data_IF_842167291379
#
_entry.id   IF_842167291379
#
_cell.length_a   1.000
_cell.length_b   1.000
_cell.length_c   1.000
_cell.angle_alpha   90.00
_cell.angle_beta   90.00
_cell.angle_gamma   90.00
#
_symmetry.space_group_name_H-M   'P 1'
#
loop_
_entity.id
_entity.type
_entity.pdbx_description
1 polymer ?
#
# COMPACT_ATOMS: atom_id res chain seq x y z
N UNK A 1 -27.13 9.74 1.82
CA UNK A 1 -25.83 10.86 1.79
C UNK A 1 -25.02 9.77 3.31
N UNK A 2 -24.01 9.51 3.14
CA UNK A 2 -23.15 9.13 4.25
C UNK A 2 -22.66 10.28 4.62
N UNK A 3 -22.87 11.05 5.98
CA UNK A 3 -22.31 11.97 6.15
C UNK A 3 -20.95 12.06 6.31
N UNK A 4 -19.99 12.98 5.50
CA UNK A 4 -18.55 13.17 5.70
C UNK A 4 -17.78 12.55 7.04
N UNK A 5 -18.63 13.31 8.39
CA UNK A 5 -17.55 12.93 9.50
C UNK A 5 -17.81 11.58 10.22
N UNK A 6 -18.88 10.27 9.39
CA UNK A 6 -18.52 9.27 9.74
C UNK A 6 -17.45 8.22 8.47
N UNK A 7 -17.85 8.76 7.45
CA UNK A 7 -16.50 8.56 6.61
C UNK A 7 -15.18 8.98 7.35
N UNK A 8 -14.77 9.77 7.63
CA UNK A 8 -13.30 10.36 8.69
C UNK A 8 -13.50 10.20 9.51
N UNK A 9 -14.29 9.69 10.78
CA UNK A 9 -14.35 8.54 11.59
C UNK A 9 -13.60 7.39 11.95
N UNK A 10 -14.99 6.72 10.84
CA UNK A 10 -14.35 4.97 10.24
C UNK A 10 -12.39 5.03 10.03
N UNK A 11 -12.64 6.09 8.78
CA UNK A 11 -11.28 6.11 8.30
C UNK A 11 -9.85 5.71 9.56
N UNK A 12 -10.27 7.33 10.57
CA UNK A 12 -10.12 6.95 11.82
C UNK A 12 -9.64 5.93 12.79
N UNK A 13 -10.64 5.46 12.88
CA UNK A 13 -11.06 4.30 13.85
C UNK A 13 -10.35 2.94 13.25
N UNK A 14 -9.77 2.85 11.94
CA UNK A 14 -9.48 1.80 11.05
C UNK A 14 -8.00 1.96 11.15
N UNK A 15 -7.41 3.40 10.71
CA UNK A 15 -6.24 3.50 11.15
C UNK A 15 -5.75 3.28 12.94
N UNK A 16 -6.12 4.08 13.72
CA UNK A 16 -6.60 3.69 15.32
C UNK A 16 -6.28 1.94 15.22
N UNK A 17 -7.24 0.98 14.80
CA UNK A 17 -6.65 -0.51 14.69
C UNK A 17 -5.57 -1.09 14.23
N UNK A 18 -5.53 -0.36 13.09
CA UNK A 18 -4.04 -0.71 12.46
C UNK A 18 -2.58 -0.68 13.14
N UNK A 19 -2.79 0.44 13.72
CA UNK A 19 -1.76 1.22 14.91
C UNK A 19 -1.94 0.33 16.40
N UNK A 20 -2.80 0.02 16.80
CA UNK A 20 -2.89 -0.83 17.87
C UNK A 20 -2.32 -2.16 17.61
N UNK A 21 -2.64 -2.80 16.54
CA UNK A 21 -2.07 -4.07 15.99
C UNK A 21 -0.72 -3.95 16.02
N UNK A 22 -0.22 -2.94 14.96
CA UNK A 22 1.43 -2.60 15.12
C UNK A 22 1.89 -2.36 16.52
N UNK A 23 1.73 -1.29 17.26
CA UNK A 23 2.03 -1.57 18.71
C UNK A 23 2.45 -3.00 19.49
N UNK A 24 0.80 -3.53 19.82
CA UNK A 24 0.57 -4.48 20.02
C UNK A 24 1.80 -6.23 19.32
N UNK A 25 1.79 -5.86 17.79
CA UNK A 25 2.62 -6.96 17.51
C UNK A 25 4.22 -6.32 17.77
N UNK A 26 5.04 -5.31 18.06
CA UNK A 26 6.01 -4.65 18.67
C UNK A 26 6.06 -5.33 20.04
N UNK A 27 5.19 -4.94 21.15
CA UNK A 27 5.38 -5.11 22.29
C UNK A 27 5.65 -7.02 22.52
N UNK A 28 5.01 -7.78 21.28
CA UNK A 28 5.00 -9.06 21.89
C UNK A 28 6.39 -9.57 21.11
N UNK A 29 7.17 -8.87 20.00
CA UNK A 29 8.45 -9.57 19.65
C UNK A 29 9.40 -8.85 20.68
N UNK A 30 9.08 -7.84 21.86
CA UNK A 30 10.27 -7.48 22.41
C UNK A 30 10.22 -8.38 23.56
N UNK A 31 8.54 -8.94 24.10
CA UNK A 31 8.64 -9.86 24.68
C UNK A 31 9.13 -11.34 24.12
N UNK A 32 10.02 -11.35 22.88
CA UNK A 32 10.58 -12.67 22.73
C UNK A 32 9.84 -13.39 21.89
N UNK A 33 8.29 -12.78 21.48
CA UNK A 33 7.14 -14.03 20.69
C UNK A 33 6.71 -13.43 19.56
N UNK A 34 8.25 -13.11 18.68
CA UNK A 34 7.67 -12.40 17.14
C UNK A 34 6.24 -12.91 16.78
N UNK A 35 5.22 -12.19 16.32
CA UNK A 35 4.47 -12.79 14.76
C UNK A 35 5.12 -12.89 13.95
N UNK A 36 5.92 -11.89 13.47
CA UNK A 36 6.62 -12.70 12.16
C UNK A 36 6.85 -14.15 11.59
N UNK A 37 6.74 -14.25 13.17
CA UNK A 37 7.52 -16.05 12.77
C UNK A 37 6.25 -17.06 12.60
N UNK A 38 5.55 -16.28 12.13
CA UNK A 38 3.70 -17.12 11.92
C UNK A 38 4.11 -16.86 9.99
N UNK A 39 3.55 -18.06 9.24
CA UNK A 39 4.52 -18.28 7.84
C UNK A 39 2.99 -17.51 7.08
N UNK A 40 1.89 -17.48 7.51
CA UNK A 40 0.52 -16.89 7.20
C UNK A 40 0.66 -15.42 7.28
N UNK A 41 1.60 -14.73 8.52
CA UNK A 41 1.25 -13.16 8.70
C UNK A 41 2.49 -12.74 7.88
N UNK A 42 3.16 -13.39 7.80
CA UNK A 42 4.42 -13.05 6.74
C UNK A 42 4.43 -13.67 5.20
N UNK A 43 3.26 -14.17 4.71
CA UNK A 43 2.94 -14.46 3.77
C UNK A 43 1.82 -13.07 3.11
N UNK A 44 0.71 -12.96 3.90
CA UNK A 44 0.05 -12.05 3.64
C UNK A 44 0.46 -10.85 4.07
N UNK A 45 1.55 -10.21 4.59
CA UNK A 45 2.66 -8.81 4.54
C UNK A 45 2.70 -8.82 3.21
N UNK A 46 2.85 -9.80 2.35
CA UNK A 46 3.90 -9.10 1.04
C UNK A 46 2.64 -9.18 0.11
N UNK A 47 1.15 -9.27 0.39
CA UNK A 47 0.17 -8.60 -0.29
C UNK A 47 -0.03 -7.07 -0.14
N UNK A 48 0.94 -5.97 0.51
CA UNK A 48 1.30 -4.96 0.40
C UNK A 48 1.67 -4.22 -1.16
N UNK A 49 2.00 -5.12 -2.15
CA UNK A 49 1.65 -5.34 -3.42
C UNK A 49 0.46 -4.69 -3.32
N UNK A 50 -0.63 -5.23 -3.46
CA UNK A 50 -1.92 -4.94 -3.27
C UNK A 50 -2.63 -3.65 -3.18
N UNK A 51 -2.37 -2.25 -3.93
CA UNK A 51 -2.84 -1.00 -3.25
C UNK A 51 -4.31 -0.60 -3.54
N UNK A 52 -3.93 0.77 -4.29
CA UNK A 52 -5.97 1.42 -4.67
C UNK A 52 -5.68 1.02 -6.28
N UNK A 53 -4.41 0.67 -6.51
CA UNK A 53 -4.36 -0.26 -8.22
C UNK A 53 -5.05 -0.93 -8.70
N UNK A 54 -4.82 -2.22 -7.49
CA UNK A 54 -5.58 -3.57 -7.45
C UNK A 54 -6.94 -3.51 -7.18
N UNK A 55 -7.61 -2.29 -6.49
CA UNK A 55 -9.43 -2.06 -6.70
C UNK A 55 -9.74 -1.76 -7.70
N UNK A 56 -8.70 -0.30 -8.49
CA UNK A 56 -9.39 0.40 -9.20
C UNK A 56 -8.89 -0.03 -10.50
N UNK A 57 -7.94 -0.58 -11.15
CA UNK A 57 -7.35 -1.48 -11.83
C UNK A 57 -7.80 -2.43 -12.92
N UNK A 58 -7.62 -3.46 -11.30
CA UNK A 58 -8.18 -4.66 -12.01
C UNK A 58 -9.60 -5.01 -11.74
N UNK A 59 -10.67 -4.05 -11.10
CA UNK A 59 -12.06 -4.11 -11.58
C UNK A 59 -12.59 -3.40 -12.37
N UNK A 60 -11.72 -2.25 -12.62
CA UNK A 60 -11.83 -1.69 -14.23
C UNK A 60 -11.03 -2.86 -15.34
N UNK A 61 -10.39 -3.12 -15.48
CA UNK A 61 -9.29 -4.20 -16.36
C UNK A 61 -10.65 -5.45 -16.66
N UNK A 62 -11.37 -5.96 -15.15
CA UNK A 62 -12.58 -7.07 -15.36
C UNK A 62 -13.64 -6.60 -16.02
N UNK A 63 -14.12 -5.25 -15.92
CA UNK A 63 -14.98 -4.82 -16.67
C UNK A 63 -15.31 -4.38 -17.69
N UNK A 64 -13.83 -3.75 -18.66
CA UNK A 64 -13.72 -3.61 -19.85
C UNK A 64 -13.38 -4.94 -20.98
N UNK A 65 -11.90 -4.74 -20.11
CA UNK A 65 -11.52 -6.54 -20.95
C UNK A 65 -11.57 -7.58 -20.74
N UNK A 66 -12.51 -8.28 -19.11
CA UNK A 66 -12.46 -9.12 -19.01
C UNK A 66 -11.23 -9.70 -18.18
N UNK A 67 -10.66 -11.32 -18.87
CA UNK A 67 -9.61 -11.50 -17.95
C UNK A 67 -8.47 -10.69 -18.37
N UNK A 68 -8.22 -9.95 -18.80
CA UNK A 68 -7.64 -8.79 -19.13
C UNK A 68 -5.99 -8.59 -18.02
N UNK A 69 -7.50 -8.75 -16.42
CA UNK A 69 -6.62 -8.32 -15.23
C UNK A 69 -5.56 -9.87 -14.88
N UNK A 70 -5.94 -10.84 -15.54
CA UNK A 70 -5.35 -12.03 -14.56
C UNK A 70 -3.48 -12.10 -14.91
N UNK A 71 -2.95 -11.81 -15.66
CA UNK A 71 -1.45 -11.51 -16.28
C UNK A 71 -0.85 -10.53 -15.31
N UNK A 72 -1.48 -9.46 -14.49
CA UNK A 72 -0.64 -8.47 -13.56
C UNK A 72 -0.26 -9.63 -12.43
N UNK A 73 -1.39 -10.72 -11.91
CA UNK A 73 -1.37 -11.49 -10.90
C UNK A 73 -0.34 -12.81 -11.27
N UNK A 74 -1.19 -13.31 -12.02
CA UNK A 74 0.08 -14.87 -12.56
C UNK A 74 1.31 -14.76 -12.42
N UNK A 75 1.72 -13.11 -13.23
CA UNK A 75 3.09 -12.94 -13.58
C UNK A 75 4.20 -13.09 -12.17
N UNK A 76 3.91 -12.10 -11.69
CA UNK A 76 4.48 -12.39 -9.90
C UNK A 76 4.52 -13.32 -9.33
N UNK A 77 3.00 -14.02 -9.02
CA UNK A 77 3.11 -15.56 -8.69
C UNK A 77 4.27 -16.40 -9.04
N UNK A 78 3.87 -16.43 -10.80
CA UNK A 78 5.14 -17.49 -11.01
C UNK A 78 6.40 -17.19 -10.54
N UNK A 79 6.53 -15.49 -10.67
CA UNK A 79 8.11 -14.96 -10.24
C UNK A 79 8.34 -15.13 -9.20
N UNK A 80 7.32 -15.06 -8.05
CA UNK A 80 8.07 -15.14 -6.28
C UNK A 80 8.30 -17.05 -6.16
N UNK A 81 7.99 -17.87 -7.06
CA UNK A 81 8.48 -19.09 -6.79
C UNK A 81 9.82 -19.15 -7.65
N UNK A 82 10.26 -18.40 -8.30
CA UNK A 82 11.47 -18.37 -8.70
C UNK A 82 12.63 -17.46 -7.87
N UNK A 83 11.91 -16.25 -7.89
CA UNK A 83 12.27 -15.27 -6.96
C UNK A 83 13.02 -14.98 -5.94
N UNK A 84 12.94 -16.35 -4.93
CA UNK A 84 13.26 -16.55 -3.62
C UNK A 84 14.82 -16.76 -3.91
N UNK A 85 15.31 -17.38 -4.71
CA UNK A 85 16.82 -17.63 -5.09
C UNK A 85 17.42 -15.91 -4.92
N UNK A 86 17.16 -15.34 -5.91
CA UNK A 86 17.62 -13.59 -5.98
C UNK A 86 17.62 -12.88 -4.71
N UNK A 87 16.13 -12.67 -4.09
CA UNK A 87 15.71 -12.61 -3.23
C UNK A 87 16.94 -12.97 -1.70
N UNK A 88 17.01 -13.85 -1.36
CA UNK A 88 18.19 -14.25 -0.40
C UNK A 88 19.74 -13.86 -0.41
N UNK A 89 20.26 -13.49 -1.79
CA UNK A 89 21.26 -13.09 -2.53
C UNK A 89 20.70 -11.29 -1.91
N UNK A 90 20.09 -10.72 -2.42
CA UNK A 90 20.00 -9.18 -1.59
C UNK A 90 20.13 -9.38 -0.81
N UNK A 91 19.30 -9.78 0.15
CA UNK A 91 19.11 -9.99 1.69
C UNK A 91 20.20 -9.92 2.58
N UNK A 92 21.25 -10.78 1.96
CA UNK A 92 22.60 -11.30 2.61
C UNK A 92 23.31 -9.94 2.39
N UNK A 93 23.81 -9.63 0.98
CA UNK A 93 24.31 -8.09 0.61
C UNK A 93 24.09 -7.09 1.48
N UNK A 94 22.37 -6.73 1.53
CA UNK A 94 21.75 -5.82 2.23
C UNK A 94 22.91 -5.85 4.01
N UNK A 95 22.30 -6.95 4.37
CA UNK A 95 22.77 -7.09 5.82
C UNK A 95 24.34 -6.85 5.90
N UNK A 96 25.05 -7.42 5.32
CA UNK A 96 26.30 -7.59 5.30
C UNK A 96 27.30 -6.19 5.40
N UNK A 97 26.51 -5.24 3.81
CA UNK A 97 26.70 -3.86 3.69
C UNK A 97 26.33 -2.73 4.83
N UNK A 98 25.11 -3.18 5.61
CA UNK A 98 24.11 -2.40 6.29
C UNK A 98 23.27 -1.32 5.16
N UNK A 99 23.14 -1.98 3.73
CA UNK A 99 22.51 -0.90 2.75
C UNK A 99 20.88 -1.16 2.61
N UNK A 100 20.47 0.35 3.62
CA UNK A 100 19.00 0.34 4.12
C UNK A 100 18.32 1.28 2.68
N UNK A 101 18.69 0.85 1.46
CA UNK A 101 18.15 1.90 0.30
C UNK A 101 18.47 1.05 -0.87
N UNK A 102 17.60 1.12 -2.25
CA UNK A 102 17.49 0.38 -3.21
C UNK A 102 19.05 1.41 -3.93
N UNK A 103 19.26 3.07 -3.78
CA UNK A 103 20.42 3.69 -4.37
C UNK A 103 21.84 3.46 -3.91
N UNK A 104 22.18 2.81 -2.90
CA UNK A 104 23.06 2.55 -1.94
C UNK A 104 22.85 0.83 -2.08
N UNK A 105 22.27 0.24 -2.36
CA UNK A 105 22.21 -1.22 -2.97
C UNK A 105 23.26 -1.32 -4.09
N UNK A 106 22.28 -0.68 -5.16
CA UNK A 106 23.33 -0.26 -6.69
C UNK A 106 24.95 0.28 -6.69
N UNK A 107 24.75 1.54 -5.85
CA UNK A 107 26.03 1.95 -6.20
C UNK A 107 27.57 1.02 -4.94
N UNK A 108 26.93 -0.01 -4.29
CA UNK A 108 27.35 -0.96 -3.29
C UNK A 108 28.35 -1.66 -4.23
N UNK A 109 27.44 -2.30 -5.29
CA UNK A 109 27.99 -3.04 -6.66
C UNK A 109 29.07 -2.47 -7.22
N UNK A 110 29.37 -1.10 -7.20
CA UNK A 110 29.86 -0.30 -8.15
C UNK A 110 30.98 0.37 -7.09
N UNK A 111 31.86 0.17 -6.20
CA UNK A 111 32.61 0.58 -5.04
C UNK A 111 32.15 1.65 -4.57
N UNK A 112 30.88 1.98 -4.29
CA UNK A 112 30.18 2.87 -3.44
C UNK A 112 30.10 4.52 -3.87
N UNK A 113 30.15 4.72 -5.47
CA UNK A 113 29.93 5.52 -6.24
C UNK A 113 28.53 6.87 -5.74
N UNK A 114 28.85 7.82 -5.28
CA UNK A 114 27.88 8.66 -4.79
C UNK A 114 27.51 9.14 -5.93
N UNK A 115 28.10 9.22 -7.18
CA UNK A 115 27.39 9.87 -8.57
C UNK A 115 26.82 8.84 -9.18
N UNK A 116 26.72 7.59 -8.55
CA UNK A 116 25.60 6.40 -9.16
C UNK A 116 24.53 6.47 -8.27
N UNK A 117 24.90 6.49 -6.88
CA UNK A 117 24.09 6.70 -5.93
C UNK A 117 22.83 8.22 -6.37
N UNK A 118 23.18 9.18 -6.41
CA UNK A 118 22.67 10.03 -6.67
C UNK A 118 21.54 10.04 -7.93
N UNK A 119 22.23 9.26 -8.89
CA UNK A 119 21.41 8.98 -10.28
C UNK A 119 20.08 7.78 -10.15
N UNK A 120 20.50 7.11 -9.07
CA UNK A 120 19.63 6.23 -9.04
C UNK A 120 18.38 6.27 -8.01
N UNK A 121 18.82 7.72 -7.32
CA UNK A 121 18.18 8.67 -5.93
C UNK A 121 17.04 9.16 -7.28
N UNK A 122 17.76 10.27 -7.71
CA UNK A 122 17.04 10.49 -9.00
C UNK A 122 15.99 10.39 -9.65
N UNK A 123 15.91 8.90 -9.85
CA UNK A 123 14.73 8.01 -11.31
C UNK A 123 13.74 7.29 -9.91
N UNK A 124 14.35 7.31 -8.66
CA UNK A 124 13.58 6.55 -7.90
C UNK A 124 12.29 7.95 -7.60
N UNK A 125 13.29 8.89 -7.37
CA UNK A 125 12.02 9.80 -6.82
C UNK A 125 10.75 10.43 -7.57
N UNK A 126 11.96 10.45 -9.11
CA UNK A 126 10.80 10.77 -10.87
C UNK A 126 9.86 9.66 -10.81
N UNK A 127 10.19 8.33 -10.66
CA UNK A 127 9.39 7.29 -10.34
C UNK A 127 8.31 7.09 -9.38
N UNK A 128 8.48 7.56 -8.30
CA UNK A 128 7.85 7.30 -7.35
C UNK A 128 6.65 8.39 -7.14
N UNK A 129 6.85 9.74 -7.84
CA UNK A 129 6.33 10.68 -7.31
C UNK A 129 4.64 10.73 -8.21
N UNK A 130 4.61 10.23 -9.30
CA UNK A 130 3.55 10.04 -10.12
C UNK A 130 2.40 8.37 -9.61
N UNK A 131 3.20 7.77 -8.90
CA UNK A 131 2.88 6.81 -8.12
C UNK A 131 1.73 7.45 -7.15
N UNK A 132 2.87 8.07 -5.90
CA UNK A 132 2.08 8.62 -4.67
C UNK A 132 0.73 9.72 -5.54
N UNK A 133 0.93 10.35 -6.61
CA UNK A 133 -0.56 11.44 -7.22
C UNK A 133 -1.55 10.08 -7.74
N UNK A 134 -1.13 9.12 -8.01
CA UNK A 134 -2.16 8.31 -8.54
C UNK A 134 -2.70 7.60 -7.16
N UNK A 135 -2.16 7.61 -5.91
CA UNK A 135 -2.42 6.71 -4.75
C UNK A 135 -3.29 7.70 -4.07
N UNK A 136 -3.16 8.63 -3.90
CA UNK A 136 -3.87 10.26 -3.54
C UNK A 136 -5.46 10.73 -4.44
N UNK A 137 -5.06 10.34 -6.02
CA UNK A 137 -6.12 10.56 -6.51
C UNK A 137 -7.18 9.21 -6.32
N UNK A 138 -6.89 8.09 -5.96
CA UNK A 138 -7.85 6.83 -5.92
C UNK A 138 -8.19 7.38 -4.47
N UNK A 139 -7.67 7.68 -3.65
CA UNK A 139 -8.26 8.33 -2.40
C UNK A 139 -9.32 9.03 -2.42
N UNK A 140 -8.83 10.17 -3.15
CA UNK A 140 -10.35 11.05 -3.65
C UNK A 140 -11.24 10.78 -4.36
N UNK A 141 -11.13 9.81 -4.96
CA UNK A 141 -12.14 9.68 -5.91
C UNK A 141 -13.22 8.57 -4.86
N UNK A 142 -12.27 7.58 -4.29
CA UNK A 142 -13.28 6.98 -3.43
C UNK A 142 -14.02 7.67 -2.44
N UNK A 143 -13.18 8.68 -1.57
CA UNK A 143 -14.10 9.41 -0.73
C UNK A 143 -15.22 10.27 -1.21
N UNK A 144 -15.12 11.01 -2.90
CA UNK A 144 -15.99 11.60 -3.35
C UNK A 144 -17.45 10.72 -3.89
N UNK A 145 -17.20 9.65 -4.34
CA UNK A 145 -18.08 8.24 -4.17
C UNK A 145 -18.81 8.01 -3.17
N UNK A 146 -18.00 8.45 -2.10
CA UNK A 146 -18.73 7.51 -1.14
C UNK A 146 -19.88 8.72 -0.32
N UNK A 147 -19.50 9.85 -0.45
CA UNK A 147 -20.23 11.11 -0.01
C UNK A 147 -21.56 11.07 -0.95
N UNK A 148 -21.46 11.02 -2.24
CA UNK A 148 -22.76 11.36 -3.21
C UNK A 148 -23.59 9.84 -2.84
N UNK A 149 -23.37 8.84 -2.34
CA UNK A 149 -23.94 7.78 -2.17
C UNK A 149 -25.41 7.77 -1.44
N UNK A 150 -26.44 7.49 -1.74
CA UNK A 150 -26.37 6.36 -2.74
C UNK A 150 -26.74 6.56 -4.34
N UNK A 151 -26.72 8.00 -4.70
CA UNK A 151 -26.32 8.31 -5.90
C UNK A 151 -24.65 8.14 -6.51
N UNK A 152 -24.51 6.54 -7.46
CA UNK A 152 -23.12 6.40 -7.53
C UNK A 152 -22.75 7.24 -8.93
N UNK A 153 -22.33 8.24 -8.62
CA UNK A 153 -21.87 8.96 -9.65
C UNK A 153 -20.54 9.18 -10.01
N UNK A 154 -19.71 8.46 -10.84
CA UNK A 154 -18.24 8.81 -11.21
C UNK A 154 -18.01 10.38 -11.60
N UNK A 155 -16.67 10.81 -10.66
CA UNK A 155 -16.40 11.85 -10.66
C UNK A 155 -15.44 11.87 -11.98
N UNK A 156 -16.33 13.08 -12.79
CA UNK A 156 -15.48 13.54 -14.25
C UNK A 156 -14.37 13.86 -13.41
N UNK A 157 -13.56 13.49 -14.61
CA UNK A 157 -12.10 14.19 -14.72
C UNK A 157 -12.31 15.57 -13.94
N UNK A 158 -11.28 15.92 -13.14
CA UNK A 158 -11.05 17.11 -12.25
C UNK A 158 -11.02 18.27 -13.50
N UNK A 159 -12.12 19.04 -14.04
CA UNK A 159 -12.10 20.35 -14.13
C UNK A 159 -11.54 21.11 -12.99
N UNK A 160 -11.05 22.55 -13.52
CA UNK A 160 -10.45 23.34 -12.64
C UNK A 160 -11.76 23.65 -11.54
N UNK A 161 -10.95 22.75 -10.45
CA UNK A 161 -12.23 22.76 -9.21
C UNK A 161 -11.09 24.21 -8.18
N UNK A 162 -11.84 24.52 -7.83
CA UNK A 162 -11.45 26.21 -6.84
C UNK A 162 -10.40 25.06 -5.54
N UNK A 163 -9.35 25.44 -5.17
CA UNK A 163 -8.59 25.01 -4.39
C UNK A 163 -9.07 24.91 -2.64
N UNK A 164 -10.46 24.76 -2.54
CA UNK A 164 -11.27 25.28 -1.62
C UNK A 164 -11.71 24.03 -1.72
N UNK A 165 -12.44 23.32 -3.26
CA UNK A 165 -13.34 22.44 -2.92
C UNK A 165 -12.70 20.98 -3.54
N UNK A 166 -11.32 21.13 -3.30
CA UNK A 166 -9.89 20.10 -3.99
C UNK A 166 -9.78 19.02 -2.53
N UNK A 167 -11.07 18.02 -2.43
CA UNK A 167 -10.76 16.95 -1.90
C UNK A 167 -9.59 16.14 -1.64
N UNK A 168 -8.88 15.88 -3.13
CA UNK A 168 -7.57 15.26 -2.44
C UNK A 168 -6.61 16.06 -1.85
N UNK A 169 -6.78 17.54 -2.09
CA UNK A 169 -5.66 18.49 -1.17
C UNK A 169 -5.36 18.30 -0.03
N UNK A 170 -6.82 18.21 0.60
CA UNK A 170 -7.49 18.09 2.06
C UNK A 170 -6.83 16.71 2.58
N UNK A 171 -7.28 16.10 1.96
CA UNK A 171 -6.93 14.13 2.15
C UNK A 171 -5.52 13.99 2.13
N UNK A 172 -4.95 14.67 1.66
CA UNK A 172 -3.12 14.88 0.97
C UNK A 172 -2.53 15.25 2.41
N UNK A 173 -3.08 16.46 2.85
CA UNK A 173 -2.56 17.22 3.76
C UNK A 173 -2.71 16.31 5.50
N UNK A 174 -4.34 15.82 5.47
CA UNK A 174 -4.29 14.87 6.22
C UNK A 174 -3.49 13.56 6.75
N UNK A 175 -3.23 12.99 5.48
CA UNK A 175 -2.42 11.90 5.37
C UNK A 175 -0.79 12.35 5.75
N UNK A 176 -0.62 13.40 5.26
CA UNK A 176 1.08 13.94 5.09
C UNK A 176 1.04 14.32 7.10
N UNK A 177 0.25 15.15 7.73
CA UNK A 177 0.19 15.43 8.79
C UNK A 177 0.02 14.07 9.74
N UNK A 178 -0.49 13.45 9.90
CA UNK A 178 -0.75 11.91 10.19
C UNK A 178 0.60 11.36 9.95
N UNK A 179 1.15 11.18 8.93
CA UNK A 179 2.45 10.54 8.29
C UNK A 179 3.84 10.99 9.79
N UNK A 180 3.68 12.66 9.43
CA UNK A 180 4.68 13.23 10.04
C UNK A 180 4.10 12.46 11.53
N UNK A 181 3.22 12.77 12.15
CA UNK A 181 3.29 12.69 13.13
C UNK A 181 3.08 11.85 14.24
N UNK A 182 2.88 10.23 13.10
CA UNK A 182 2.97 8.77 13.72
C UNK A 182 4.68 8.12 12.74
N UNK A 183 4.73 8.59 11.46
CA UNK A 183 5.60 7.76 11.09
C UNK A 183 7.00 8.08 11.41
N UNK A 184 7.17 9.84 11.70
CA UNK A 184 8.33 9.95 11.81
C UNK A 184 9.27 9.59 13.56
N UNK A 185 8.59 8.95 14.10
CA UNK A 185 8.68 8.30 15.42
C UNK A 185 9.68 7.25 15.67
N UNK A 186 8.92 6.38 14.64
CA UNK A 186 9.65 4.94 14.63
C UNK A 186 10.61 4.53 13.15
N UNK A 187 10.91 5.51 12.49
CA UNK A 187 11.54 5.50 11.49
C UNK A 187 13.21 5.17 11.63
N UNK A 188 13.89 4.15 12.12
CA UNK A 188 15.11 3.61 13.00
C UNK A 188 15.09 2.35 11.97
N UNK A 189 15.33 2.84 10.36
CA UNK A 189 15.29 1.56 9.36
C UNK A 189 16.06 0.85 9.65
N UNK A 190 17.37 0.81 11.14
CA UNK A 190 17.91 -0.57 11.34
C UNK A 190 17.11 -1.36 12.12
N UNK A 191 15.99 -1.49 12.74
CA UNK A 191 15.50 -1.78 13.72
C UNK A 191 14.17 -2.58 13.51
N UNK A 192 13.45 -4.06 14.09
CA UNK A 192 12.41 -5.09 13.73
C UNK A 192 11.38 -4.68 13.08
N UNK A 193 10.54 -4.08 11.85
CA UNK A 193 9.65 -3.88 11.60
C UNK A 193 8.82 -4.42 12.30
N UNK A 194 8.32 -5.47 13.04
CA UNK A 194 7.63 -6.49 13.28
C UNK A 194 5.56 -6.16 13.38
N UNK A 195 5.77 -5.21 13.79
CA UNK A 195 4.82 -4.15 13.97
C UNK A 195 4.27 -3.60 12.70
N UNK A 196 4.66 -2.95 11.43
CA UNK A 196 4.56 -2.86 10.47
C UNK A 196 3.81 -3.97 9.57
N UNK A 197 4.95 -4.93 9.74
CA UNK A 197 4.36 -6.68 8.87
C UNK A 197 3.36 -7.13 9.22
N UNK A 198 3.00 -7.08 10.57
CA UNK A 198 1.39 -7.40 11.16
C UNK A 198 0.38 -6.50 10.83
N UNK A 199 0.57 -5.11 10.99
CA UNK A 199 -0.35 -4.28 10.55
C UNK A 199 -0.59 -4.60 9.21
N UNK A 200 0.40 -4.86 7.82
CA UNK A 200 -0.30 -4.75 6.43
C UNK A 200 -0.86 -6.43 6.33
N UNK A 201 -0.60 -7.52 7.46
CA UNK A 201 -0.95 -8.75 7.10
C UNK A 201 -2.33 -8.38 7.66
N UNK A 202 -2.88 -8.21 8.37
CA UNK A 202 -3.98 -7.57 8.88
C UNK A 202 -4.98 -6.80 7.54
N UNK A 203 -4.85 -5.54 7.62
CA UNK A 203 -4.94 -4.78 6.18
C UNK A 203 -5.12 -5.79 4.94
N UNK A 204 -4.17 -6.36 4.37
CA UNK A 204 -4.26 -7.20 3.24
C UNK A 204 -5.27 -8.81 3.43
N UNK A 205 -5.54 -9.19 4.81
CA UNK A 205 -6.71 -9.70 5.31
C UNK A 205 -8.25 -9.50 4.84
N UNK A 206 -7.87 -8.02 5.31
CA UNK A 206 -9.32 -6.98 5.41
C UNK A 206 -9.84 -6.76 3.54
N UNK A 207 -8.69 -6.50 2.59
CA UNK A 207 -8.35 -6.20 0.94
C UNK A 207 -9.19 -7.96 0.75
N UNK A 208 -8.28 -8.72 0.91
CA UNK A 208 -8.72 -10.38 0.16
C UNK A 208 -10.51 -10.77 0.85
N UNK A 209 -11.26 -10.51 1.63
CA UNK A 209 -12.31 -10.55 1.96
C UNK A 209 -12.77 -9.40 1.27
N UNK A 210 -12.55 -8.53 1.08
CA UNK A 210 -13.09 -7.21 0.06
C UNK A 210 -13.43 -7.81 -1.43
N UNK A 211 -12.37 -8.19 -1.64
CA UNK A 211 -12.33 -8.92 -3.32
C UNK A 211 -13.23 -10.18 -3.01
N UNK A 212 -13.15 -11.07 -2.30
CA UNK A 212 -13.91 -12.16 -2.61
C UNK A 212 -15.75 -11.97 -2.13
N UNK A 213 -16.08 -10.89 -1.68
CA UNK A 213 -17.47 -10.46 -1.36
C UNK A 213 -17.99 -9.79 -2.89
N UNK A 214 -16.89 -8.79 -3.63
CA UNK A 214 -17.02 -8.29 -4.39
C UNK A 214 -16.93 -8.90 -5.93
N UNK A 215 -16.20 -10.49 -6.00
CA UNK A 215 -16.51 -11.43 -6.56
C UNK A 215 -17.29 -12.12 -6.89
N UNK A 216 -17.97 -12.64 -5.40
CA UNK A 216 -19.27 -13.35 -5.16
C UNK A 216 -20.84 -12.44 -5.53
N UNK A 217 -20.43 -11.39 -5.52
CA UNK A 217 -21.91 -10.60 -5.45
C UNK A 217 -21.57 -10.48 -7.28
N UNK A 218 -20.81 -9.64 -7.95
CA UNK A 218 -20.49 -9.83 -9.31
C UNK A 218 -20.49 -11.34 -10.03
N UNK A 219 -20.31 -12.41 -9.54
CA UNK A 219 -20.86 -13.32 -10.30
C UNK A 219 -22.12 -13.99 -9.92
N UNK A 220 -22.61 -14.14 -8.89
CA UNK A 220 -24.20 -14.34 -7.86
C UNK A 220 -25.26 -13.76 -7.86
N UNK A 221 -25.10 -12.40 -8.21
CA UNK A 221 -25.93 -11.49 -7.73
C UNK A 221 -26.31 -10.20 -9.22
N UNK A 222 -25.11 -9.79 -9.20
CA UNK A 222 -25.56 -8.86 -10.22
C UNK A 222 -26.27 -8.86 -11.77
N UNK A 223 -25.99 -9.89 -12.06
CA UNK A 223 -26.88 -10.22 -13.15
C UNK A 223 -28.21 -11.46 -12.92
N UNK A 224 -28.33 -11.29 -11.47
CA UNK A 224 -30.02 -12.59 -11.16
C UNK A 224 -30.70 -10.86 -10.57
#
# INVERSE_FOLDING_TARGET
MLQGPVIILTSFAYLGILFAIAYYADQRADAGRPVIANPYVYSLSLAVYATAWTFYGSVGRAASDGVGFLPIYIGPTLMIALWWLVMRKIIRISKQNRITSLADFIASRYGKSALLGGIVTIIAVIGILPYISLQLKAVSTSYSILVQYPEIVMPQALGEQSMRDDTALWVALILAAFTIAFGTRHLDAAEHHQGMVAAIAFESLVKLLAFLAVGVFVTFILYD
#
